data_IF_285445330714
#
_entry.id   IF_285445330714
#
_cell.length_a   1.000
_cell.length_b   1.000
_cell.length_c   1.000
_cell.angle_alpha   90.00
_cell.angle_beta   90.00
_cell.angle_gamma   90.00
#
_symmetry.space_group_name_H-M   'P 1'
#
loop_
_entity.id
_entity.type
_entity.pdbx_description
1 polymer ?
#
# COMPACT_ATOMS: atom_id res chain seq x y z
N UNK A 1 -29.47 -4.00 0.50
CA UNK A 1 -27.95 -4.52 0.35
C UNK A 1 -27.09 -3.44 1.52
N UNK A 2 -27.39 -2.86 2.39
CA UNK A 2 -26.62 -2.03 3.18
C UNK A 2 -25.33 -2.21 3.27
N UNK A 3 -24.73 -3.72 3.27
CA UNK A 3 -23.59 -4.02 3.97
C UNK A 3 -22.54 -4.22 2.95
N UNK A 4 -22.85 -4.33 1.65
CA UNK A 4 -22.25 -4.59 0.41
C UNK A 4 -21.72 -2.70 -0.05
N UNK A 5 -22.46 -2.17 0.43
CA UNK A 5 -21.88 -0.48 0.20
C UNK A 5 -20.95 -0.01 0.86
N UNK A 6 -20.88 -0.38 2.39
CA UNK A 6 -19.59 -0.80 3.24
C UNK A 6 -18.44 -1.28 2.93
N UNK A 7 -18.88 -2.37 2.12
CA UNK A 7 -17.59 -3.11 2.49
C UNK A 7 -16.68 -2.54 1.08
N UNK A 8 -17.70 -1.81 -0.01
CA UNK A 8 -17.24 -1.05 -1.37
C UNK A 8 -16.36 -0.04 -0.99
N UNK A 9 -17.02 0.51 -0.05
CA UNK A 9 -16.21 1.80 0.71
C UNK A 9 -14.90 2.00 1.18
N UNK A 10 -14.79 0.59 1.75
CA UNK A 10 -14.08 0.33 2.65
C UNK A 10 -12.79 -0.22 1.48
N UNK A 11 -13.15 -0.50 0.71
CA UNK A 11 -11.82 -1.17 0.04
C UNK A 11 -11.45 -0.41 -1.02
N UNK A 12 -12.23 0.70 -1.70
CA UNK A 12 -12.00 2.20 -2.27
C UNK A 12 -10.72 2.65 -1.68
N UNK A 13 -11.30 2.69 -0.41
CA UNK A 13 -10.72 3.85 0.58
C UNK A 13 -8.94 2.30 0.94
N UNK A 14 -9.15 1.32 1.18
CA UNK A 14 -7.89 0.54 1.20
C UNK A 14 -7.07 0.51 -0.37
N UNK A 15 -7.67 0.23 -1.26
CA UNK A 15 -6.92 0.15 -2.46
C UNK A 15 -6.41 1.58 -2.83
N UNK A 16 -7.42 2.65 -2.69
CA UNK A 16 -6.71 4.00 -2.52
C UNK A 16 -4.98 3.75 -2.08
N UNK A 17 -4.59 3.44 -0.61
CA UNK A 17 -3.17 3.20 -0.88
C UNK A 17 -2.50 2.72 -1.52
N UNK A 18 -3.14 1.56 -2.03
CA UNK A 18 -1.98 0.70 -3.15
C UNK A 18 -1.86 1.77 -4.23
N UNK A 19 -2.67 2.48 -5.02
CA UNK A 19 -2.58 3.48 -6.08
C UNK A 19 -2.00 4.81 -5.92
N UNK A 20 -1.70 5.52 -4.94
CA UNK A 20 -1.26 6.62 -4.18
C UNK A 20 -0.33 7.17 -5.14
N UNK A 21 0.79 6.37 -5.25
CA UNK A 21 2.18 6.66 -5.93
C UNK A 21 1.68 7.27 -7.14
N UNK A 22 0.96 6.27 -7.90
CA UNK A 22 0.32 6.26 -9.20
C UNK A 22 -0.26 7.95 -9.50
N UNK A 23 -0.94 8.36 -8.40
CA UNK A 23 -1.58 9.44 -8.67
C UNK A 23 -0.71 10.46 -8.37
N UNK A 24 0.49 10.12 -8.13
CA UNK A 24 1.29 11.67 -7.70
C UNK A 24 2.63 11.25 -8.77
N UNK A 25 2.63 10.49 -9.42
CA UNK A 25 4.02 9.73 -10.18
C UNK A 25 4.83 10.98 -10.57
N UNK A 26 3.59 12.00 -11.71
CA UNK A 26 4.02 13.29 -12.59
C UNK A 26 5.19 14.05 -11.70
N UNK A 27 4.52 14.49 -10.41
CA UNK A 27 5.33 15.08 -9.17
C UNK A 27 6.35 15.06 -8.67
N UNK A 28 6.41 12.90 -8.31
CA UNK A 28 7.51 12.43 -8.08
C UNK A 28 8.54 12.32 -8.85
N UNK A 29 8.11 12.55 -10.02
CA UNK A 29 9.66 12.41 -11.37
C UNK A 29 10.14 13.77 -11.56
N UNK A 30 9.27 15.00 -10.91
CA UNK A 30 9.88 16.62 -10.70
C UNK A 30 10.75 16.83 -9.74
N UNK A 31 9.99 16.25 -8.80
CA UNK A 31 10.44 16.53 -7.53
C UNK A 31 11.71 15.77 -6.85
N UNK A 32 12.37 14.49 -7.40
CA UNK A 32 12.92 13.76 -7.84
C UNK A 32 13.89 13.49 -8.35
N UNK A 33 13.58 14.20 -9.95
CA UNK A 33 14.58 14.40 -10.75
C UNK A 33 14.86 13.18 -11.61
N UNK A 34 14.16 12.01 -11.44
CA UNK A 34 13.95 10.08 -11.90
C UNK A 34 13.49 10.68 -13.06
N UNK A 35 14.51 9.43 -13.71
CA UNK A 35 13.37 8.72 -15.04
C UNK A 35 12.05 7.98 -15.30
N UNK A 36 11.02 8.46 -16.14
CA UNK A 36 9.67 7.86 -15.56
C UNK A 36 9.67 5.99 -15.43
N UNK A 37 10.96 5.30 -15.27
CA UNK A 37 11.01 3.83 -15.71
C UNK A 37 10.84 3.70 -13.88
N UNK A 38 11.58 4.83 -12.80
CA UNK A 38 11.66 4.38 -11.60
C UNK A 38 10.39 4.33 -11.01
N UNK A 39 9.11 4.37 -11.49
CA UNK A 39 8.09 4.27 -11.09
C UNK A 39 7.71 2.72 -10.87
N UNK A 40 8.15 2.28 -11.56
CA UNK A 40 7.89 0.80 -11.65
C UNK A 40 8.82 0.37 -10.34
N UNK A 41 9.70 0.92 -9.90
CA UNK A 41 10.39 -0.01 -8.36
C UNK A 41 9.62 0.31 -7.56
N UNK A 42 8.88 1.44 -7.39
CA UNK A 42 7.61 1.97 -6.07
C UNK A 42 6.75 1.07 -6.35
N UNK A 43 6.36 0.79 -7.49
CA UNK A 43 5.07 -0.12 -7.96
C UNK A 43 5.43 -1.77 -7.47
N UNK A 44 6.54 -1.89 -7.40
CA UNK A 44 7.16 -3.13 -7.26
C UNK A 44 7.50 -3.30 -5.95
N UNK A 45 7.81 -2.44 -5.52
CA UNK A 45 7.71 -2.79 -3.90
C UNK A 45 6.67 -2.84 -3.03
N UNK A 46 5.44 -2.28 -3.53
CA UNK A 46 4.10 -2.87 -3.17
C UNK A 46 3.54 -4.22 -3.26
N UNK A 47 4.11 -4.53 -4.68
CA UNK A 47 3.87 -6.02 -5.08
C UNK A 47 4.61 -7.13 -4.29
N UNK A 48 6.13 -6.63 -3.82
CA UNK A 48 6.57 -7.33 -3.20
C UNK A 48 5.99 -7.58 -1.74
N UNK A 49 5.84 -6.43 -1.10
CA UNK A 49 5.17 -6.11 0.19
C UNK A 49 3.48 -7.16 0.41
N UNK A 50 2.85 -7.27 -0.81
CA UNK A 50 1.82 -7.80 -1.04
C UNK A 50 2.11 -9.12 -0.94
N UNK A 51 3.02 -9.95 -1.32
CA UNK A 51 3.49 -11.21 -1.63
C UNK A 51 3.90 -11.52 -0.17
N UNK A 52 4.71 -10.32 0.42
CA UNK A 52 4.93 -11.13 1.08
C UNK A 52 3.96 -10.82 2.94
N UNK A 53 2.98 -9.92 2.87
CA UNK A 53 1.53 -9.96 3.31
C UNK A 53 0.99 -11.32 3.46
N UNK A 54 1.04 -11.63 2.33
CA UNK A 54 0.06 -12.79 2.43
C UNK A 54 0.66 -14.08 2.12
N UNK A 55 1.92 -14.44 2.26
CA UNK A 55 2.94 -15.44 2.53
C UNK A 55 2.63 -15.45 4.25
N UNK A 56 3.06 -14.44 4.99
CA UNK A 56 2.90 -14.18 6.33
C UNK A 56 1.81 -14.73 7.08
N UNK A 57 0.62 -14.44 6.14
CA UNK A 57 -1.20 -14.94 6.67
C UNK A 57 -1.04 -16.15 6.32
N UNK A 58 -0.19 -16.64 5.35
CA UNK A 58 -0.82 -17.99 4.97
C UNK A 58 0.23 -18.93 6.23
N UNK A 59 1.29 -18.29 6.45
CA UNK A 59 2.35 -19.09 7.47
C UNK A 59 1.60 -19.89 8.40
N UNK A 60 0.84 -18.26 8.94
CA UNK A 60 0.79 -18.21 10.40
C UNK A 60 -0.59 -18.64 10.55
N UNK A 61 -1.46 -19.07 9.59
CA UNK A 61 -2.64 -19.10 9.41
C UNK A 61 -3.66 -18.32 9.72
N UNK A 62 -3.12 -17.08 9.97
CA UNK A 62 -4.11 -15.81 10.95
C UNK A 62 -5.48 -15.64 9.88
N UNK A 63 -5.47 -15.81 8.66
CA UNK A 63 -6.80 -15.45 7.58
C UNK A 63 -7.66 -16.66 8.24
N UNK A 64 -7.50 -17.90 9.03
CA UNK A 64 -8.71 -18.67 9.24
C UNK A 64 -8.92 -18.57 10.96
N UNK A 65 -8.00 -17.78 11.64
CA UNK A 65 -8.31 -17.87 12.78
C UNK A 65 -9.17 -16.32 13.31
N UNK A 66 -8.79 -15.42 12.67
CA UNK A 66 -9.58 -13.99 12.79
C UNK A 66 -10.77 -13.56 11.39
N UNK A 67 -11.39 -13.11 12.22
CA UNK A 67 -12.47 -12.19 11.18
C UNK A 67 -11.80 -11.39 9.76
N UNK A 68 -12.28 -11.37 8.14
CA UNK A 68 -11.30 -10.92 7.73
C UNK A 68 -11.57 -9.24 7.63
N UNK A 69 -12.40 -8.70 8.32
CA UNK A 69 -12.67 -7.34 8.86
C UNK A 69 -11.99 -7.05 9.86
N UNK A 70 -11.20 -7.44 10.51
CA UNK A 70 -10.55 -7.64 11.73
C UNK A 70 -8.88 -7.40 10.94
N UNK A 71 -8.51 -8.14 9.87
CA UNK A 71 -7.35 -8.85 9.38
C UNK A 71 -7.26 -7.32 8.34
N UNK A 72 -8.68 -6.79 7.86
CA UNK A 72 -8.31 -5.60 6.91
C UNK A 72 -7.94 -4.35 7.49
N UNK A 73 -8.84 -4.53 8.69
CA UNK A 73 -8.74 -2.76 9.61
C UNK A 73 -7.41 -2.90 9.83
N UNK A 74 -6.18 -3.76 10.39
CA UNK A 74 -5.00 -3.55 10.60
C UNK A 74 -4.04 -3.69 9.96
N UNK A 75 -4.43 -4.14 8.57
CA UNK A 75 -3.62 -3.89 7.15
C UNK A 75 -3.88 -2.68 7.00
N UNK A 76 -5.25 -1.86 6.95
CA UNK A 76 -5.17 -0.78 6.32
C UNK A 76 -4.76 0.48 7.61
N UNK A 77 -4.71 0.26 8.68
CA UNK A 77 -3.72 1.19 9.52
C UNK A 77 -2.20 0.69 9.24
N UNK A 78 -2.16 -0.16 8.78
CA UNK A 78 -0.50 -0.12 8.88
C UNK A 78 -0.47 0.08 7.44
N UNK A 79 -0.75 -0.22 5.99
CA UNK A 79 -0.49 0.46 4.66
C UNK A 79 -0.92 2.18 5.01
N UNK A 80 -1.49 2.53 6.21
CA UNK A 80 -1.65 3.79 5.95
C UNK A 80 -0.70 4.70 6.87
N UNK A 81 -0.08 3.98 7.57
CA UNK A 81 1.01 4.44 8.22
C UNK A 81 1.80 4.58 7.13
N UNK A 82 2.54 3.22 6.54
CA UNK A 82 3.60 3.70 5.33
C UNK A 82 3.32 4.41 4.31
N UNK A 83 2.20 4.67 4.00
CA UNK A 83 1.75 5.69 3.05
C UNK A 83 1.82 7.34 3.85
N UNK A 84 1.47 7.43 4.83
CA UNK A 84 1.85 8.77 5.76
C UNK A 84 3.34 8.85 5.67
N UNK A 85 4.60 7.94 6.20
CA UNK A 85 6.02 8.36 5.98
C UNK A 85 6.30 8.11 4.82
N UNK A 86 6.08 7.45 4.01
CA UNK A 86 6.33 7.80 3.04
C UNK A 86 6.37 9.43 2.54
N UNK A 87 4.92 9.67 3.05
CA UNK A 87 4.58 11.12 1.95
C UNK A 87 5.67 12.06 3.15
N UNK A 88 5.58 12.09 4.26
CA UNK A 88 6.87 13.38 5.06
C UNK A 88 8.64 12.58 5.36
N UNK A 89 8.15 11.32 4.93
CA UNK A 89 9.94 10.94 5.16
C UNK A 89 10.57 10.29 4.32
N UNK A 90 9.80 10.19 2.62
CA UNK A 90 10.69 9.66 1.33
C UNK A 90 10.97 11.20 1.06
N UNK A 91 12.84 11.10 0.54
CA UNK A 91 13.17 12.04 0.08
C UNK A 91 13.84 11.74 -1.21
N UNK A 92 13.55 10.38 -2.11
CA UNK A 92 13.69 10.03 -3.24
C UNK A 92 13.32 8.18 -3.44
N UNK A 93 13.88 7.64 -4.53
CA UNK A 93 13.42 6.83 -4.87
C UNK A 93 13.88 5.22 -3.67
N UNK A 94 15.28 5.29 -3.44
CA UNK A 94 15.75 4.02 -2.95
C UNK A 94 15.00 4.23 -1.23
N UNK A 95 14.78 5.53 -0.66
CA UNK A 95 14.36 5.33 0.96
C UNK A 95 12.61 5.52 0.98
N UNK A 96 12.19 6.23 -0.10
CA UNK A 96 10.56 5.56 -1.10
C UNK A 96 10.29 4.36 -1.16
N UNK A 97 11.21 3.42 -2.06
CA UNK A 97 10.73 1.97 -1.40
C UNK A 97 10.96 1.30 -0.56
N UNK A 98 11.08 1.76 0.72
CA UNK A 98 11.14 1.11 2.27
C UNK A 98 9.54 1.14 3.08
N UNK A 99 9.16 2.51 2.36
CA UNK A 99 7.39 2.91 2.36
C UNK A 99 6.37 2.59 1.54
N UNK A 100 6.55 1.47 0.72
CA UNK A 100 6.08 1.19 -0.29
C UNK A 100 5.68 -0.09 -0.12
#
# INVERSE_FOLDING_TARGET
MPQVFGIAFAQFLGCSLWFSVNGVSAALLDDWGVEPSAMGWLTGAVQAGFIAGTLGLAMTNLADRFRASTIFLWASIAGSMANLLFAYQASGLTDGMVYR
#
